data_IF_338201790854
#
_entry.id   IF_338201790854
#
_cell.length_a   1.000
_cell.length_b   1.000
_cell.length_c   1.000
_cell.angle_alpha   90.00
_cell.angle_beta   90.00
_cell.angle_gamma   90.00
#
_symmetry.space_group_name_H-M   'P 1'
#
loop_
_entity.id
_entity.type
_entity.pdbx_description
1 polymer ?
#
# COMPACT_ATOMS: atom_id res chain seq x y z
N UNK A 1 19.00 -7.83 35.49
CA UNK A 1 18.22 -9.31 36.22
C UNK A 1 16.94 -9.03 35.75
N UNK A 2 16.82 -10.78 34.60
CA UNK A 2 15.44 -10.96 34.54
C UNK A 2 14.31 -11.27 35.78
N UNK A 3 13.39 -10.43 35.26
CA UNK A 3 12.32 -10.64 36.94
C UNK A 3 11.16 -12.01 36.69
N UNK A 4 11.66 -11.84 35.02
CA UNK A 4 10.39 -12.85 34.48
C UNK A 4 11.25 -14.74 34.15
N UNK A 5 10.12 -15.42 34.06
CA UNK A 5 10.75 -16.27 33.33
C UNK A 5 10.90 -16.75 32.25
N UNK A 6 12.38 -18.00 31.64
CA UNK A 6 13.01 -17.32 30.20
C UNK A 6 11.78 -17.35 29.34
N UNK A 7 10.63 -18.01 29.42
CA UNK A 7 9.69 -18.35 28.54
C UNK A 7 9.06 -17.06 27.74
N UNK A 8 8.66 -16.34 29.18
CA UNK A 8 7.84 -14.37 29.33
C UNK A 8 8.82 -13.92 28.29
N UNK A 9 10.09 -13.81 29.27
CA UNK A 9 11.10 -12.61 28.42
C UNK A 9 10.81 -13.00 26.61
N UNK A 10 11.44 -13.74 26.24
CA UNK A 10 11.30 -14.95 24.85
C UNK A 10 9.87 -14.16 24.23
N UNK A 11 8.75 -14.26 24.48
CA UNK A 11 7.56 -13.76 24.41
C UNK A 11 7.51 -12.18 24.30
N UNK A 12 8.32 -11.67 25.27
CA UNK A 12 7.99 -10.29 25.14
C UNK A 12 9.09 -9.86 24.01
N UNK A 13 10.50 -10.38 23.67
CA UNK A 13 11.22 -9.62 22.94
C UNK A 13 10.76 -10.11 21.69
N UNK A 14 10.32 -10.89 21.32
CA UNK A 14 9.78 -11.38 19.88
C UNK A 14 8.42 -10.33 19.48
N UNK A 15 7.78 -10.00 20.81
CA UNK A 15 6.51 -9.22 20.54
C UNK A 15 7.13 -7.58 20.75
N UNK A 16 8.06 -7.24 21.51
CA UNK A 16 9.16 -6.01 21.04
C UNK A 16 9.54 -5.76 19.92
N UNK A 17 9.76 -6.78 19.07
CA UNK A 17 10.50 -6.53 17.67
C UNK A 17 9.49 -6.35 16.18
N UNK A 18 7.85 -6.03 16.92
CA UNK A 18 6.94 -5.69 15.47
C UNK A 18 7.18 -3.78 15.78
N UNK A 19 6.53 -3.65 14.48
CA UNK A 19 6.97 -2.09 14.39
C UNK A 19 5.96 -1.68 15.58
N UNK A 20 6.06 -0.20 16.12
CA UNK A 20 5.11 0.33 16.97
C UNK A 20 5.00 0.07 18.22
N UNK A 21 5.32 -1.70 18.65
CA UNK A 21 5.35 -1.82 19.96
C UNK A 21 6.89 -1.93 20.83
N UNK A 22 6.42 -0.77 21.62
CA UNK A 22 7.85 -0.92 22.41
C UNK A 22 7.55 -1.75 23.75
N UNK A 23 8.54 -2.08 24.40
CA UNK A 23 8.95 -2.73 25.58
C UNK A 23 7.97 -2.99 26.66
N UNK A 24 6.97 -1.73 27.28
CA UNK A 24 6.25 -1.71 27.87
C UNK A 24 4.87 -2.45 27.32
N UNK A 25 4.69 -1.80 26.10
CA UNK A 25 3.20 -2.66 25.04
C UNK A 25 3.74 -3.72 24.87
N UNK A 26 4.47 -4.73 24.67
CA UNK A 26 5.07 -5.85 24.35
C UNK A 26 5.03 -6.56 25.95
N UNK A 27 5.30 -5.91 27.17
CA UNK A 27 4.97 -7.09 28.06
C UNK A 27 4.10 -7.07 28.49
N UNK A 28 2.48 -5.81 28.38
CA UNK A 28 1.50 -6.07 28.19
C UNK A 28 0.72 -7.23 27.67
N UNK A 29 1.13 -7.15 26.19
CA UNK A 29 0.76 -8.33 25.75
C UNK A 29 0.90 -9.77 25.83
N UNK A 30 2.46 -9.79 26.06
CA UNK A 30 3.01 -11.17 26.51
C UNK A 30 2.14 -11.88 27.94
N UNK A 31 1.59 -11.06 28.92
CA UNK A 31 1.05 -11.36 30.02
C UNK A 31 -0.48 -11.65 30.05
N UNK A 32 -1.02 -10.89 28.72
CA UNK A 32 -2.50 -10.98 28.28
C UNK A 32 -2.80 -12.35 27.24
N UNK A 33 -1.71 -12.78 26.68
CA UNK A 33 -1.72 -13.85 26.09
C UNK A 33 -1.21 -15.15 27.02
N UNK A 34 -0.79 -15.03 28.20
CA UNK A 34 -0.28 -16.10 29.06
C UNK A 34 -1.44 -16.49 29.73
N UNK A 35 -2.34 -15.42 29.67
CA UNK A 35 -3.56 -15.07 30.69
C UNK A 35 -4.94 -15.64 29.73
N UNK A 36 -4.52 -15.79 28.09
CA UNK A 36 -5.62 -16.64 27.66
C UNK A 36 -5.79 -17.77 27.60
N UNK A 37 -6.88 -18.31 27.47
CA UNK A 37 -7.22 -19.69 27.10
C UNK A 37 -6.43 -20.40 26.13
N UNK A 38 -5.92 -21.51 26.28
CA UNK A 38 -4.77 -22.58 25.55
C UNK A 38 -5.21 -22.71 23.98
N UNK A 39 -6.40 -22.69 24.22
CA UNK A 39 -7.52 -22.76 22.51
C UNK A 39 -7.12 -21.72 21.73
N UNK A 40 -7.47 -20.08 22.84
CA UNK A 40 -7.35 -19.29 21.81
C UNK A 40 -5.91 -18.82 21.51
N UNK A 41 -5.21 -19.00 21.93
CA UNK A 41 -3.30 -19.17 21.95
C UNK A 41 -3.01 -19.42 20.29
N UNK A 42 -3.63 -21.19 20.55
CA UNK A 42 -2.87 -21.64 19.87
C UNK A 42 -3.53 -21.57 18.10
N UNK A 43 -5.02 -21.04 18.47
CA UNK A 43 -5.72 -20.46 17.46
C UNK A 43 -5.29 -18.65 16.30
N UNK A 44 -4.82 -18.45 17.45
CA UNK A 44 -3.60 -17.18 17.32
C UNK A 44 -2.83 -17.55 16.59
N UNK A 45 -2.05 -18.59 17.14
CA UNK A 45 -0.52 -18.75 16.84
C UNK A 45 -0.69 -19.56 15.44
N UNK A 46 -1.55 -20.48 15.03
CA UNK A 46 -1.67 -20.93 13.98
C UNK A 46 -2.60 -19.87 12.68
N UNK A 47 -3.18 -18.97 12.84
CA UNK A 47 -3.46 -17.92 12.29
C UNK A 47 -2.26 -16.53 11.73
N UNK A 48 -1.55 -16.52 12.08
CA UNK A 48 -0.32 -16.19 11.59
C UNK A 48 0.49 -16.79 11.22
N UNK A 49 0.35 -18.11 11.73
CA UNK A 49 1.08 -19.17 10.35
C UNK A 49 0.90 -19.51 8.95
N UNK A 50 -0.29 -19.40 9.00
CA UNK A 50 -1.54 -19.47 7.92
C UNK A 50 -1.01 -18.63 7.26
N UNK A 51 -1.75 -17.21 7.53
CA UNK A 51 -1.65 -16.01 6.51
C UNK A 51 0.10 -15.83 5.99
N UNK A 52 1.03 -16.16 6.64
CA UNK A 52 2.47 -16.00 6.55
C UNK A 52 2.37 -16.77 5.48
N UNK A 53 1.84 -17.98 5.39
CA UNK A 53 2.44 -19.21 4.82
C UNK A 53 1.51 -19.30 3.07
N UNK A 54 0.42 -18.47 3.52
CA UNK A 54 -0.75 -18.77 2.50
C UNK A 54 -0.73 -17.86 1.61
N UNK A 55 -0.86 -16.46 1.71
CA UNK A 55 -0.13 -14.71 1.33
C UNK A 55 0.68 -14.90 0.67
N UNK A 56 0.25 -14.55 -0.60
CA UNK A 56 1.38 -13.90 -1.98
C UNK A 56 0.84 -12.72 -2.79
N UNK A 57 1.78 -12.85 -3.78
CA UNK A 57 1.47 -11.46 -4.53
C UNK A 57 0.41 -11.92 -6.02
N UNK A 58 -0.70 -11.31 -6.62
CA UNK A 58 -1.16 -11.43 -6.84
C UNK A 58 -0.40 -11.97 -7.90
N UNK A 59 -0.81 -12.51 -9.23
CA UNK A 59 -0.03 -12.41 -10.63
C UNK A 59 0.08 -11.14 -11.35
N UNK A 60 -1.30 -10.85 -11.40
CA UNK A 60 -1.49 -9.55 -12.63
C UNK A 60 -1.23 -8.01 -11.73
N UNK A 61 -1.70 -7.89 -10.30
CA UNK A 61 -1.87 -6.66 -10.10
C UNK A 61 -0.64 -6.51 -8.81
N UNK A 62 -0.41 -7.70 -8.65
CA UNK A 62 0.56 -7.36 -7.04
C UNK A 62 0.56 -7.21 -5.66
N UNK A 63 -0.77 -7.31 -5.78
CA UNK A 63 -1.78 -7.37 -4.14
C UNK A 63 -1.27 -8.51 -3.93
N UNK A 64 -1.54 -8.08 -2.33
CA UNK A 64 -1.68 -9.78 -1.28
C UNK A 64 -2.99 -10.33 -1.83
N UNK A 65 -3.01 -11.60 -1.83
CA UNK A 65 -3.80 -12.58 -1.52
C UNK A 65 -3.58 -13.61 -1.35
N UNK A 66 -4.58 -14.60 -1.21
CA UNK A 66 -4.37 -16.18 -0.97
C UNK A 66 -4.41 -17.21 -2.37
N UNK A 67 -4.62 -16.31 -3.38
CA UNK A 67 -4.98 -17.23 -4.70
C UNK A 67 -3.94 -16.54 -5.47
N UNK A 68 -4.41 -17.39 -7.11
CA UNK A 68 -3.24 -16.81 -8.07
C UNK A 68 -3.69 -15.43 -8.45
N UNK A 69 -4.92 -15.55 -8.55
CA UNK A 69 -5.43 -13.91 -9.02
C UNK A 69 -6.13 -13.42 -7.67
N UNK A 70 -6.08 -11.83 -7.56
CA UNK A 70 -6.89 -11.48 -6.74
C UNK A 70 -8.61 -11.22 -6.84
N UNK A 71 -9.36 -11.13 -6.07
CA UNK A 71 -10.64 -10.67 -6.84
C UNK A 71 -10.96 -9.36 -7.10
N UNK A 72 -9.88 -8.92 -7.32
CA UNK A 72 -10.55 -7.74 -8.51
C UNK A 72 -9.87 -7.50 -9.81
N UNK A 73 -9.28 -8.73 -9.82
CA UNK A 73 -8.42 -9.54 -11.43
C UNK A 73 -9.26 -10.29 -11.91
N UNK A 74 -10.08 -10.77 -11.11
CA UNK A 74 -10.92 -12.31 -11.56
C UNK A 74 -12.21 -11.32 -11.62
N UNK A 75 -12.75 -10.10 -11.56
CA UNK A 75 -13.98 -9.87 -11.56
C UNK A 75 -14.13 -9.27 -13.05
N UNK A 76 -14.97 -9.61 -14.11
CA UNK A 76 -14.94 -9.58 -14.93
C UNK A 76 -15.93 -8.33 -15.85
N UNK A 77 -16.20 -7.38 -14.17
CA UNK A 77 -17.22 -6.23 -14.39
C UNK A 77 -16.16 -4.88 -14.47
N UNK A 78 -14.76 -5.34 -13.59
CA UNK A 78 -13.98 -4.46 -13.68
C UNK A 78 -13.51 -4.10 -15.27
N UNK A 79 -13.36 -2.52 -15.22
CA UNK A 79 -12.65 -2.16 -16.24
C UNK A 79 -11.51 -2.13 -16.28
N UNK A 80 -10.76 -3.15 -17.26
CA UNK A 80 -9.56 -3.63 -17.46
C UNK A 80 -8.53 -2.85 -17.96
N UNK A 81 -9.09 -1.68 -19.09
CA UNK A 81 -8.27 -0.39 -19.90
C UNK A 81 -7.91 0.42 -18.86
N UNK A 82 -8.28 0.53 -17.15
CA UNK A 82 -8.02 1.37 -17.18
C UNK A 82 -7.26 0.85 -16.05
N UNK A 83 -6.05 1.64 -15.35
CA UNK A 83 -4.77 1.09 -13.97
C UNK A 83 -4.68 2.01 -13.45
N UNK A 84 -4.87 1.97 -12.10
CA UNK A 84 -4.82 2.43 -11.12
C UNK A 84 -3.56 1.76 -10.35
N UNK A 85 -1.95 3.27 -10.63
CA UNK A 85 -0.63 2.84 -9.62
C UNK A 85 -0.68 3.40 -8.89
N UNK A 86 -0.44 2.31 -7.47
CA UNK A 86 -0.21 2.44 -6.13
C UNK A 86 0.74 1.88 -5.75
N UNK A 87 1.43 2.69 -4.59
CA UNK A 87 2.53 2.33 -3.86
C UNK A 87 2.52 1.08 -3.10
N UNK A 88 1.47 0.82 -2.22
CA UNK A 88 1.38 -0.73 -1.35
C UNK A 88 0.11 -1.30 -1.63
N UNK A 89 -0.10 -2.26 -1.05
CA UNK A 89 -1.89 -3.00 -0.90
C UNK A 89 -2.69 -2.34 0.13
N UNK A 90 -2.31 -1.54 0.81
CA UNK A 90 -2.92 -0.67 1.98
C UNK A 90 -3.62 0.60 1.04
N UNK A 91 -2.79 1.28 0.01
CA UNK A 91 -2.98 2.12 -1.00
C UNK A 91 -4.43 2.00 -1.55
N UNK A 92 -4.21 0.68 -2.38
CA UNK A 92 -5.59 0.19 -2.72
C UNK A 92 -6.33 -0.10 -2.28
N UNK A 93 -6.50 -0.79 -0.70
CA UNK A 93 -7.60 -1.02 -0.35
C UNK A 93 -8.29 0.17 0.40
N UNK A 94 -7.56 1.28 0.70
CA UNK A 94 -8.32 2.60 0.74
C UNK A 94 -9.06 3.37 -0.59
N UNK A 95 -8.82 3.04 -1.72
CA UNK A 95 -9.23 3.17 -2.91
C UNK A 95 -10.59 2.37 -3.14
N UNK A 96 -10.38 0.92 -2.41
CA UNK A 96 -11.62 0.18 -2.99
C UNK A 96 -12.69 0.85 -2.04
N UNK A 97 -12.21 0.47 -0.41
CA UNK A 97 -13.54 1.60 0.47
C UNK A 97 -14.21 2.66 -0.25
N UNK A 98 -13.77 3.11 -0.93
CA UNK A 98 -14.68 4.64 -1.75
C UNK A 98 -15.76 4.17 -2.31
N UNK A 99 -15.57 3.04 -2.89
CA UNK A 99 -16.82 2.10 -4.09
C UNK A 99 -16.73 2.89 -5.22
N UNK A 100 -16.03 3.66 -5.80
CA UNK A 100 -16.23 4.52 -6.87
C UNK A 100 -15.57 4.29 -8.30
N UNK A 101 -14.12 3.60 -7.60
CA UNK A 101 -13.31 2.97 -8.35
C UNK A 101 -13.96 1.56 -8.86
N UNK A 102 -13.65 1.67 -10.55
CA UNK A 102 -14.22 0.62 -11.53
C UNK A 102 -12.63 0.04 -11.86
N UNK A 103 -12.02 0.67 -12.44
CA UNK A 103 -11.08 0.15 -12.92
C UNK A 103 -9.92 -1.40 -12.40
N UNK A 104 -9.20 -1.44 -12.92
CA UNK A 104 -7.85 -2.08 -11.75
C UNK A 104 -6.46 -1.85 -11.28
N UNK A 105 -6.13 -2.54 -10.72
CA UNK A 105 -4.72 -1.65 -10.10
C UNK A 105 -3.66 -2.28 -10.61
N UNK A 106 -2.21 -2.02 -9.78
CA UNK A 106 -0.92 -2.21 -10.18
C UNK A 106 -0.48 -1.65 -8.88
N UNK A 107 0.36 -2.39 -7.63
CA UNK A 107 0.96 -1.99 -6.77
C UNK A 107 2.18 -2.48 -6.85
N UNK A 108 3.23 -1.38 -6.42
CA UNK A 108 4.56 -1.48 -6.83
C UNK A 108 5.26 -1.45 -6.19
N UNK A 109 4.80 -1.83 -4.57
CA UNK A 109 5.42 -2.34 -3.31
C UNK A 109 6.87 -1.37 -2.97
N UNK A 110 6.48 -0.23 -3.32
CA UNK A 110 7.58 1.05 -2.74
C UNK A 110 7.18 2.15 -3.75
N UNK A 111 8.35 2.70 -3.81
CA UNK A 111 8.23 4.08 -4.21
C UNK A 111 9.86 4.49 -4.74
N UNK A 112 10.33 5.07 -5.82
CA UNK A 112 11.98 5.32 -5.94
C UNK A 112 12.28 6.20 -5.08
N UNK A 113 13.54 5.77 -4.62
CA UNK A 113 13.86 6.88 -3.06
C UNK A 113 15.85 6.60 -3.61
N UNK A 114 16.53 7.56 -4.26
CA UNK A 114 17.63 7.55 -4.51
C UNK A 114 18.73 7.50 -2.63
N UNK A 115 17.81 8.91 -1.83
CA UNK A 115 18.44 8.40 -0.89
C UNK A 115 18.43 7.20 0.26
N UNK A 116 17.56 6.41 -0.44
CA UNK A 116 17.43 5.02 0.58
C UNK A 116 17.95 3.84 -0.40
N UNK A 117 18.14 3.94 -1.87
CA UNK A 117 19.11 3.48 -2.52
C UNK A 117 18.23 2.78 -3.58
N UNK A 118 16.71 3.00 -3.52
CA UNK A 118 15.74 1.99 -4.08
C UNK A 118 15.85 2.45 -5.44
N UNK A 119 15.79 1.68 -6.17
CA UNK A 119 15.62 2.20 -7.73
C UNK A 119 14.54 1.52 -8.55
N UNK A 120 14.35 1.91 -10.02
CA UNK A 120 13.36 1.26 -10.77
C UNK A 120 13.03 0.03 -10.76
N UNK A 121 14.05 -0.47 -10.44
CA UNK A 121 13.93 -2.41 -10.59
C UNK A 121 13.97 -2.68 -9.08
N UNK A 122 13.79 -2.18 -8.20
CA UNK A 122 13.40 -2.64 -6.58
C UNK A 122 11.90 -2.46 -6.69
N UNK A 123 11.12 -2.11 -7.11
CA UNK A 123 9.62 -1.51 -7.23
C UNK A 123 9.23 -2.72 -8.65
N UNK A 124 7.86 -2.66 -8.37
CA UNK A 124 7.57 -3.79 -9.58
C UNK A 124 6.80 -2.90 -10.59
N UNK A 125 7.64 -2.34 -11.31
CA UNK A 125 7.66 -1.08 -12.38
C UNK A 125 7.88 -2.07 -13.79
N UNK A 126 8.69 -2.95 -13.83
CA UNK A 126 9.00 -3.91 -14.82
C UNK A 126 8.13 -4.56 -15.51
N UNK A 127 7.18 -5.01 -14.07
CA UNK A 127 5.63 -5.84 -14.39
C UNK A 127 4.33 -4.48 -14.90
N UNK A 128 4.56 -3.93 -14.65
CA UNK A 128 4.05 -2.31 -15.25
C UNK A 128 4.18 -2.30 -16.32
N UNK A 129 5.02 -2.21 -17.31
CA UNK A 129 5.33 -1.74 -18.16
C UNK A 129 5.16 -3.31 -18.97
N UNK A 130 5.42 -4.12 -18.43
CA UNK A 130 4.71 -5.29 -19.42
C UNK A 130 3.43 -5.25 -19.68
N UNK A 131 2.62 -5.10 -18.63
CA UNK A 131 0.97 -5.14 -18.14
C UNK A 131 0.61 -3.86 -19.62
N UNK A 132 1.17 -2.95 -19.50
CA UNK A 132 0.37 -1.95 -20.74
C UNK A 132 1.09 -2.46 -21.75
N UNK A 133 1.29 -3.17 -22.42
CA UNK A 133 1.29 -4.10 -23.99
C UNK A 133 0.04 -4.39 -24.31
N UNK A 134 -0.64 -4.72 -23.24
CA UNK A 134 -1.75 -4.94 -24.06
C UNK A 134 -3.20 -3.63 -23.92
N UNK A 135 -4.52 -4.34 -24.00
CA UNK A 135 -5.40 -2.55 -24.30
C UNK A 135 -5.61 -1.97 -23.30
N UNK A 136 -4.13 -1.16 -22.69
CA UNK A 136 -4.93 -0.37 -22.13
C UNK A 136 -4.49 1.08 -22.49
N UNK A 137 -6.14 1.68 -21.52
CA UNK A 137 -6.50 3.46 -22.71
C UNK A 137 -5.48 4.03 -21.47
N UNK A 138 -5.78 4.22 -19.92
CA UNK A 138 -5.69 5.12 -19.24
C UNK A 138 -4.74 4.30 -18.22
N UNK A 139 -3.91 5.16 -17.52
CA UNK A 139 -2.95 4.60 -16.19
C UNK A 139 -3.15 6.08 -15.21
N UNK A 140 -3.85 6.17 -14.20
CA UNK A 140 -3.90 6.73 -13.26
C UNK A 140 -2.91 6.62 -12.12
N UNK A 141 -1.58 7.64 -11.89
CA UNK A 141 -1.08 7.35 -10.70
C UNK A 141 -1.35 7.76 -9.48
N UNK A 142 -1.36 7.00 -8.54
CA UNK A 142 -1.68 7.40 -7.19
C UNK A 142 -0.76 7.03 -6.00
N UNK A 143 0.46 6.88 -6.72
CA UNK A 143 1.62 7.55 -5.28
C UNK A 143 1.20 8.37 -4.16
N UNK A 144 1.85 8.01 -3.21
CA UNK A 144 1.57 9.30 -2.12
C UNK A 144 2.27 10.15 -2.56
N UNK A 145 1.66 11.79 -1.55
CA UNK A 145 2.21 12.67 -1.66
C UNK A 145 3.89 13.55 -1.77
N UNK A 146 3.83 12.02 -1.31
CA UNK A 146 5.49 12.30 -0.93
C UNK A 146 7.07 12.69 -2.02
N UNK A 147 7.95 13.09 -1.51
CA UNK A 147 9.42 13.39 -2.26
C UNK A 147 9.55 12.23 -3.63
N UNK A 148 9.60 11.19 -2.78
CA UNK A 148 9.48 9.43 -3.17
C UNK A 148 8.30 9.65 -4.37
N UNK A 149 7.42 9.58 -3.69
CA UNK A 149 6.04 9.20 -4.73
C UNK A 149 5.89 10.15 -5.97
N UNK A 150 5.81 11.40 -5.74
CA UNK A 150 6.05 13.10 -6.41
C UNK A 150 7.31 11.89 -7.55
N UNK A 151 8.10 11.79 -6.91
CA UNK A 151 9.37 11.33 -8.44
C UNK A 151 9.19 10.19 -8.82
N UNK A 152 8.63 8.90 -8.30
CA UNK A 152 8.37 7.77 -8.42
C UNK A 152 7.00 8.04 -9.97
N UNK A 153 5.94 9.18 -9.31
CA UNK A 153 5.04 9.42 -10.58
C UNK A 153 5.83 10.02 -11.83
N UNK A 154 6.69 11.36 -11.63
CA UNK A 154 7.19 11.87 -12.58
C UNK A 154 7.97 10.75 -13.71
N UNK A 155 8.49 9.46 -12.61
CA UNK A 155 9.32 8.89 -13.93
C UNK A 155 8.38 7.89 -14.61
N UNK A 156 6.97 7.18 -13.94
CA UNK A 156 6.18 6.58 -14.35
C UNK A 156 5.93 6.76 -16.18
N UNK A 157 5.71 8.47 -15.40
CA UNK A 157 4.51 9.28 -16.69
C UNK A 157 5.51 9.43 -17.78
N UNK A 158 7.20 9.40 -17.30
CA UNK A 158 8.12 9.44 -18.43
C UNK A 158 8.04 8.60 -19.35
N UNK A 159 8.16 7.49 -18.85
CA UNK A 159 7.75 5.91 -19.70
C UNK A 159 6.80 5.44 -20.27
N UNK A 160 5.69 6.25 -19.95
CA UNK A 160 4.65 5.81 -20.00
C UNK A 160 4.21 6.83 -21.65
N UNK A 161 4.36 8.35 -21.25
CA UNK A 161 4.09 8.97 -22.31
C UNK A 161 4.37 8.37 -23.55
N UNK A 162 5.63 8.08 -24.20
CA UNK A 162 5.56 7.84 -25.59
C UNK A 162 4.57 6.67 -25.83
N UNK A 163 4.03 5.47 -25.39
CA UNK A 163 3.13 4.94 -25.71
C UNK A 163 1.76 5.27 -26.31
N UNK A 164 1.67 6.18 -25.52
CA UNK A 164 0.41 6.97 -26.38
C UNK A 164 -0.95 6.75 -25.34
N UNK A 165 -0.83 6.00 -24.26
CA UNK A 165 -1.58 5.43 -23.31
C UNK A 165 -1.77 6.94 -22.45
N UNK A 166 -3.15 7.08 -22.00
CA UNK A 166 -3.14 8.28 -21.53
C UNK A 166 -2.68 8.00 -19.88
N UNK A 167 -2.17 9.31 -19.43
CA UNK A 167 -1.44 9.76 -17.84
C UNK A 167 -2.20 10.34 -17.29
N UNK A 168 -2.65 9.87 -16.08
CA UNK A 168 -3.50 10.86 -15.10
C UNK A 168 -3.01 10.57 -13.76
N UNK A 169 -2.95 12.03 -12.98
CA UNK A 169 -2.36 11.75 -11.42
C UNK A 169 -3.67 11.87 -10.78
N UNK A 170 -3.86 11.59 -9.39
CA UNK A 170 -4.91 11.94 -8.49
C UNK A 170 -4.56 13.47 -8.03
N UNK A 171 -6.00 14.45 -7.81
CA UNK A 171 -5.57 15.34 -7.76
C UNK A 171 -5.31 15.83 -5.89
N UNK A 172 -4.04 16.64 -5.52
CA UNK A 172 -3.75 17.20 -4.75
C UNK A 172 -4.67 18.56 -4.61
N UNK A 173 -4.61 18.73 -3.23
CA UNK A 173 -5.54 19.57 -2.56
C UNK A 173 -6.17 20.00 -1.16
N UNK A 174 -6.95 20.78 -1.17
CA UNK A 174 -7.60 20.82 0.71
C UNK A 174 -8.47 19.77 1.14
N UNK A 175 -8.27 18.93 1.82
CA UNK A 175 -8.81 17.91 2.50
C UNK A 175 -10.68 18.44 2.92
N UNK A 176 -11.62 17.61 2.71
CA UNK A 176 -12.87 18.23 2.85
C UNK A 176 -12.89 17.98 4.32
N UNK A 177 -13.76 19.37 4.33
CA UNK A 177 -14.16 19.37 5.78
C UNK A 177 -12.43 20.10 6.43
N UNK A 178 -11.64 20.29 6.13
CA UNK A 178 -10.37 21.18 6.38
C UNK A 178 -10.77 22.81 6.29
N UNK A 179 -10.46 23.37 7.50
CA UNK A 179 -10.21 25.22 7.55
C UNK A 179 -9.23 25.43 6.82
N UNK A 180 -9.39 26.24 6.06
CA UNK A 180 -7.98 26.91 4.99
C UNK A 180 -6.82 27.77 5.92
N UNK A 181 -7.35 28.02 6.95
CA UNK A 181 -6.33 28.62 7.75
C UNK A 181 -5.35 27.47 8.34
N UNK A 182 -5.45 26.48 8.63
CA UNK A 182 -4.92 25.50 9.18
C UNK A 182 -4.28 24.64 7.60
N UNK A 183 -4.51 24.60 6.86
CA UNK A 183 -3.46 24.34 5.85
C UNK A 183 -2.09 24.72 5.32
N UNK A 184 -1.16 23.88 5.09
CA UNK A 184 -0.05 24.11 4.40
C UNK A 184 -0.06 25.44 3.57
N UNK A 185 0.89 26.25 3.14
CA UNK A 185 1.24 26.81 1.94
C UNK A 185 1.28 26.01 0.60
N UNK A 186 1.69 25.04 0.80
CA UNK A 186 2.63 23.99 -0.23
C UNK A 186 1.01 23.47 -1.14
N UNK A 187 0.39 22.66 -0.13
CA UNK A 187 -1.18 22.41 -0.08
C UNK A 187 -1.90 23.56 -0.65
N UNK A 188 -2.07 24.64 -0.25
CA UNK A 188 -2.81 25.63 -0.64
C UNK A 188 -2.75 26.41 -2.10
N UNK A 189 -1.05 25.89 -2.66
CA UNK A 189 -0.48 26.64 -3.89
C UNK A 189 -1.17 25.57 -4.74
N UNK A 190 -1.18 23.92 -4.30
CA UNK A 190 -1.34 22.52 -5.22
C UNK A 190 -2.93 23.01 -5.46
N UNK A 191 -4.00 23.29 -4.40
CA UNK A 191 -4.72 23.61 -4.66
C UNK A 191 -5.75 24.72 -5.85
N UNK A 192 -4.99 25.22 -5.71
CA UNK A 192 -5.18 26.59 -6.25
C UNK A 192 -4.41 26.26 -8.12
N UNK A 193 -3.48 25.64 -7.57
CA UNK A 193 -3.21 25.37 -9.48
C UNK A 193 -3.67 24.35 -9.83
N UNK A 194 -4.44 23.14 -9.28
CA UNK A 194 -5.35 22.41 -9.56
C UNK A 194 -6.83 22.65 -9.55
N UNK A 195 -7.11 23.75 -9.66
CA UNK A 195 -8.42 24.60 -9.68
C UNK A 195 -9.61 23.72 -10.70
N UNK A 196 -10.71 23.39 -10.62
CA UNK A 196 -11.17 23.26 -11.91
C UNK A 196 -12.87 24.54 -11.85
N UNK A 197 -12.74 24.25 -12.97
CA UNK A 197 -14.09 25.56 -13.65
C UNK A 197 -15.52 24.52 -13.04
N UNK A 198 -16.41 25.46 -12.20
CA UNK A 198 -17.57 24.84 -11.71
C UNK A 198 -18.54 26.03 -13.18
#
# INVERSE_FOLDING_TARGET
MDYYSNQISKLIEELSRLPGIGTKTAQRLAFHIINMPKEQVERLADTMKEARGNVRYCSQCFTLTDQELCPICTNSKRDSKTIMVVETTRDLAAYEKTGKYNGVYHVLHGAISPMLGIGPGDIKLKELMERLRGDVEEVIIATNSTLEGETTAIYISKLIKPTGIKVSRIASGVPVGGDLEYIDEVTLLRALEGRIQI
#
